data_IF_855997805443
#
_entry.id   IF_855997805443
#
_cell.length_a   1.000
_cell.length_b   1.000
_cell.length_c   1.000
_cell.angle_alpha   90.00
_cell.angle_beta   90.00
_cell.angle_gamma   90.00
#
_symmetry.space_group_name_H-M   'P 1'
#
loop_
_entity.id
_entity.type
_entity.pdbx_description
1 polymer ?
#
# COMPACT_ATOMS: atom_id res chain seq x y z
N UNK A 1 -14.84 -8.11 -16.99
CA UNK A 1 -13.49 -9.26 -16.71
C UNK A 1 -12.71 -8.48 -15.52
N UNK A 2 -11.37 -7.71 -16.21
CA UNK A 2 -10.43 -7.36 -15.73
C UNK A 2 -10.45 -6.98 -14.38
N UNK A 3 -11.23 -6.13 -13.81
CA UNK A 3 -11.90 -4.78 -12.66
C UNK A 3 -12.09 -5.93 -11.50
N UNK A 4 -12.73 -7.53 -11.66
CA UNK A 4 -13.61 -8.16 -11.65
C UNK A 4 -12.12 -9.22 -10.79
N UNK A 5 -11.47 -9.82 -12.08
CA UNK A 5 -10.72 -10.46 -11.60
C UNK A 5 -9.12 -10.15 -10.48
N UNK A 6 -9.19 -8.69 -10.86
CA UNK A 6 -8.02 -7.63 -10.05
C UNK A 6 -8.10 -7.16 -8.91
N UNK A 7 -9.85 -6.90 -8.91
CA UNK A 7 -9.92 -6.56 -8.04
C UNK A 7 -10.36 -7.81 -6.61
N UNK A 8 -10.49 -9.00 -6.80
CA UNK A 8 -10.42 -9.77 -6.09
C UNK A 8 -9.12 -10.80 -5.99
N UNK A 9 -7.99 -10.51 -6.98
CA UNK A 9 -6.70 -11.08 -6.79
C UNK A 9 -6.28 -9.88 -5.34
N UNK A 10 -6.49 -8.22 -5.81
CA UNK A 10 -6.15 -7.24 -4.68
C UNK A 10 -6.74 -7.65 -2.93
N UNK A 11 -8.23 -8.34 -3.24
CA UNK A 11 -8.82 -8.56 -2.27
C UNK A 11 -8.29 -9.54 -1.44
N UNK A 12 -7.92 -10.61 -1.78
CA UNK A 12 -7.48 -11.92 -1.19
C UNK A 12 -5.94 -11.70 -1.10
N UNK A 13 -5.12 -11.20 -1.55
CA UNK A 13 -3.77 -11.27 -1.70
C UNK A 13 -2.80 -10.38 -2.15
N UNK A 14 -3.59 -8.67 -1.49
CA UNK A 14 -3.07 -7.87 -1.93
C UNK A 14 -2.06 -7.21 -1.35
N UNK A 15 -1.34 -7.67 -0.30
CA UNK A 15 -0.31 -7.48 0.57
C UNK A 15 1.06 -7.88 0.22
N UNK A 16 0.74 -9.28 -0.47
CA UNK A 16 1.56 -9.87 -1.23
C UNK A 16 1.78 -8.73 -2.61
N UNK A 17 0.87 -8.27 -3.56
CA UNK A 17 1.05 -8.45 -4.57
C UNK A 17 1.47 -7.04 -4.39
N UNK A 18 1.05 -6.06 -3.57
CA UNK A 18 1.46 -4.71 -2.92
C UNK A 18 3.16 -4.98 -2.89
N UNK A 19 3.97 -5.48 -2.25
CA UNK A 19 4.93 -6.01 -2.33
C UNK A 19 6.12 -6.08 -3.54
N UNK A 20 5.16 -6.92 -4.34
CA UNK A 20 5.55 -7.53 -5.41
C UNK A 20 5.64 -6.05 -6.59
N UNK A 21 4.51 -5.29 -6.51
CA UNK A 21 4.58 -4.05 -7.70
C UNK A 21 5.79 -3.28 -7.20
N UNK A 22 5.98 -2.71 -6.13
CA UNK A 22 6.93 -2.23 -5.05
C UNK A 22 7.94 -2.97 -5.67
N UNK A 23 8.53 -3.96 -5.66
CA UNK A 23 9.81 -4.30 -6.34
C UNK A 23 9.71 -4.32 -8.11
N UNK A 24 8.90 -4.77 -8.37
CA UNK A 24 8.43 -4.20 -9.81
C UNK A 24 9.01 -2.55 -10.01
N UNK A 25 8.14 -1.73 -9.41
CA UNK A 25 8.26 -0.37 -9.49
C UNK A 25 9.98 0.12 -9.53
N UNK A 26 10.38 -0.61 -8.63
CA UNK A 26 11.95 -0.19 -7.77
C UNK A 26 12.97 -0.93 -8.83
N UNK A 27 12.40 -2.09 -9.67
CA UNK A 27 13.87 -2.31 -10.68
C UNK A 27 13.74 -1.83 -11.87
N UNK A 28 11.97 -1.64 -12.30
CA UNK A 28 11.62 -0.19 -13.78
C UNK A 28 12.95 1.08 -13.50
N UNK A 29 12.76 1.26 -12.56
CA UNK A 29 13.16 2.85 -12.08
C UNK A 29 14.92 2.84 -11.41
N UNK A 30 15.05 1.44 -11.00
CA UNK A 30 16.75 1.41 -11.25
C UNK A 30 17.43 0.90 -12.16
N UNK A 31 16.49 0.14 -12.91
CA UNK A 31 16.86 -0.54 -14.43
C UNK A 31 17.03 0.91 -15.84
N UNK A 32 16.41 2.02 -15.40
CA UNK A 32 16.27 2.69 -16.04
C UNK A 32 17.28 4.00 -15.86
N UNK A 33 17.49 3.67 -14.75
CA UNK A 33 18.95 4.90 -14.30
C UNK A 33 20.33 4.58 -14.66
N UNK A 34 20.53 3.32 -14.18
CA UNK A 34 21.27 2.18 -14.47
C UNK A 34 21.78 2.30 -16.02
N UNK A 35 20.85 1.84 -16.86
CA UNK A 35 20.76 1.70 -18.34
C UNK A 35 21.51 3.30 -18.90
N UNK A 36 20.57 3.99 -18.62
CA UNK A 36 20.80 5.56 -19.20
C UNK A 36 22.09 6.44 -18.94
N UNK A 37 23.18 5.93 -18.04
CA UNK A 37 24.65 5.84 -17.40
C UNK A 37 25.24 5.51 -17.88
N UNK A 38 24.89 4.47 -19.55
CA UNK A 38 25.89 3.73 -19.99
C UNK A 38 25.30 4.32 -21.69
N UNK A 39 26.81 4.72 -22.11
CA UNK A 39 26.44 4.84 -23.71
C UNK A 39 26.03 3.74 -24.77
N UNK A 40 25.23 4.25 -25.50
CA UNK A 40 24.64 3.71 -26.44
C UNK A 40 25.28 2.03 -27.44
N UNK A 41 26.79 2.48 -27.72
CA UNK A 41 27.43 1.82 -28.43
C UNK A 41 27.96 0.67 -27.43
N UNK A 42 27.96 0.22 -25.94
CA UNK A 42 27.77 -1.13 -25.56
C UNK A 42 26.50 -1.71 -25.08
N UNK A 43 25.96 -2.71 -26.10
CA UNK A 43 24.77 -3.30 -25.66
C UNK A 43 24.70 -4.05 -24.49
N UNK A 44 25.64 -4.74 -24.53
CA UNK A 44 25.99 -5.68 -23.03
C UNK A 44 26.13 -4.91 -21.77
N UNK A 45 26.86 -3.98 -22.01
CA UNK A 45 27.22 -3.61 -20.07
C UNK A 45 25.75 -2.55 -20.28
N UNK A 46 24.97 -2.19 -21.06
CA UNK A 46 23.38 -1.54 -20.94
C UNK A 46 22.45 -2.75 -20.10
N UNK A 47 23.04 -3.50 -20.73
CA UNK A 47 21.77 -4.40 -20.19
C UNK A 47 22.04 -5.11 -18.87
N UNK A 48 23.35 -5.45 -18.69
CA UNK A 48 24.04 -6.24 -17.65
C UNK A 48 23.67 -4.77 -16.47
N UNK A 49 23.54 -3.61 -16.72
CA UNK A 49 23.18 -2.62 -15.85
C UNK A 49 22.37 -2.42 -15.84
N UNK A 50 21.47 -2.36 -16.46
CA UNK A 50 19.95 -2.69 -16.58
C UNK A 50 19.45 -3.36 -15.48
N UNK A 51 20.18 -5.01 -15.45
CA UNK A 51 19.74 -5.79 -14.44
C UNK A 51 20.22 -5.55 -13.04
N UNK A 52 21.24 -4.88 -13.09
CA UNK A 52 22.01 -4.88 -12.00
C UNK A 52 21.12 -3.34 -11.05
N UNK A 53 21.08 -2.29 -11.85
CA UNK A 53 20.69 -1.34 -11.39
C UNK A 53 19.13 -2.14 -10.87
N UNK A 54 18.19 -2.85 -11.40
CA UNK A 54 17.38 -2.84 -11.49
C UNK A 54 17.07 -3.56 -9.94
N UNK A 55 17.80 -4.68 -10.17
CA UNK A 55 17.53 -5.47 -8.25
C UNK A 55 18.17 -4.29 -7.48
N UNK A 56 19.01 -3.55 -7.99
CA UNK A 56 19.33 -2.60 -6.78
C UNK A 56 18.43 -1.38 -6.49
N UNK A 57 17.56 -0.88 -7.28
CA UNK A 57 16.56 -0.09 -7.63
C UNK A 57 15.50 -0.73 -6.53
N UNK A 58 15.13 -2.34 -6.47
CA UNK A 58 14.33 -2.84 -5.92
C UNK A 58 14.42 -3.18 -4.65
N UNK A 59 15.63 -3.41 -4.39
CA UNK A 59 15.85 -2.97 -2.83
C UNK A 59 15.68 -1.63 -2.50
N UNK A 60 16.26 -0.75 -2.68
CA UNK A 60 16.39 0.52 -2.28
C UNK A 60 14.52 0.90 -2.29
N UNK A 61 13.89 0.39 -2.97
CA UNK A 61 12.48 0.93 -3.11
C UNK A 61 11.78 0.24 -1.85
N UNK A 62 11.90 -0.86 -1.78
CA UNK A 62 11.44 -1.62 -0.69
C UNK A 62 11.57 -1.22 1.10
N UNK A 63 12.79 -0.64 0.74
CA UNK A 63 13.97 -0.07 2.62
C UNK A 63 12.92 1.38 2.29
N UNK A 64 13.02 1.92 1.43
CA UNK A 64 12.41 3.63 1.58
C UNK A 64 11.12 3.71 1.70
N UNK A 65 10.58 2.56 1.51
CA UNK A 65 9.01 2.12 2.07
C UNK A 65 8.41 2.35 3.37
N UNK A 66 9.46 0.98 3.92
CA UNK A 66 9.94 1.21 4.98
C UNK A 66 10.49 2.29 6.72
N UNK A 67 11.51 3.26 5.31
CA UNK A 67 12.12 4.51 5.93
C UNK A 67 11.10 5.32 6.19
N UNK A 68 10.22 5.72 5.12
CA UNK A 68 9.19 6.58 5.14
C UNK A 68 8.17 6.21 5.75
N UNK A 69 7.19 5.21 6.25
CA UNK A 69 6.70 4.47 6.94
C UNK A 69 7.44 5.00 8.45
N UNK A 70 8.39 4.86 8.71
CA UNK A 70 8.76 5.12 10.05
C UNK A 70 8.72 6.32 9.81
N UNK A 71 9.72 7.06 9.40
CA UNK A 71 9.38 8.94 9.25
C UNK A 71 8.36 9.49 9.70
N UNK A 72 7.14 8.95 9.10
CA UNK A 72 5.42 9.35 9.62
C UNK A 72 5.34 9.02 10.39
N UNK A 73 5.21 7.91 11.01
CA UNK A 73 5.42 7.78 12.47
C UNK A 73 5.80 8.28 13.58
N UNK A 74 7.07 8.48 13.16
CA UNK A 74 8.36 9.33 14.03
C UNK A 74 7.72 10.99 13.87
N UNK A 75 7.12 10.96 13.03
CA UNK A 75 6.32 12.79 13.00
C UNK A 75 5.39 12.85 13.64
N UNK A 76 4.25 11.67 13.68
CA UNK A 76 3.04 11.73 14.40
C UNK A 76 3.07 11.56 15.99
N UNK A 77 4.37 10.94 16.25
CA UNK A 77 4.67 10.69 17.51
C UNK A 77 5.01 11.88 18.00
N UNK A 78 5.89 12.63 17.30
CA UNK A 78 6.47 14.02 18.02
C UNK A 78 5.23 14.91 17.73
N UNK A 79 4.13 14.65 17.15
CA UNK A 79 3.29 15.80 17.51
C UNK A 79 2.09 15.40 18.70
N UNK A 80 1.94 13.92 18.75
CA UNK A 80 1.17 13.97 20.14
C UNK A 80 1.96 14.41 21.20
N UNK A 81 3.19 14.57 21.04
CA UNK A 81 4.26 15.09 22.64
C UNK A 81 3.38 16.11 22.16
N UNK A 82 4.27 17.15 21.45
CA UNK A 82 3.55 18.51 21.31
C UNK A 82 2.19 18.83 21.76
N UNK A 83 1.47 17.77 21.34
CA UNK A 83 -0.26 18.48 21.55
C UNK A 83 -0.07 18.05 23.17
N UNK A 84 0.02 17.05 23.96
CA UNK A 84 -0.08 16.36 25.38
C UNK A 84 0.33 17.48 25.91
N UNK A 85 1.58 18.47 25.68
CA UNK A 85 1.71 19.16 26.14
C UNK A 85 1.07 20.35 26.21
N UNK A 86 0.98 20.68 25.38
CA UNK A 86 0.16 21.89 24.91
C UNK A 86 -1.00 22.07 25.81
N UNK A 87 -1.56 20.80 25.99
CA UNK A 87 -2.88 20.75 27.35
C UNK A 87 -2.62 21.42 28.56
N UNK A 88 -1.19 21.20 28.79
CA UNK A 88 -0.98 21.57 30.08
C UNK A 88 -0.23 22.96 30.52
N UNK A 89 -0.37 23.38 29.02
CA UNK A 89 0.40 25.29 28.81
C UNK A 89 1.92 25.16 28.95
N UNK A 90 2.77 23.79 28.49
CA UNK A 90 4.01 23.68 28.75
C UNK A 90 4.63 23.08 27.86
N UNK A 91 6.29 23.76 27.51
CA UNK A 91 6.38 22.79 25.87
C UNK A 91 7.13 21.56 26.36
N UNK A 92 7.18 20.40 25.45
CA UNK A 92 7.97 19.27 26.08
C UNK A 92 9.64 19.27 25.93
N UNK A 93 10.29 18.23 26.49
CA UNK A 93 11.28 18.59 26.95
C UNK A 93 11.80 17.69 25.39
N UNK A 94 13.06 18.02 24.96
CA UNK A 94 13.38 17.34 23.54
C UNK A 94 13.52 15.83 23.67
N UNK A 95 13.79 15.47 25.06
CA UNK A 95 13.79 13.31 25.08
C UNK A 95 12.58 12.98 25.31
N UNK A 96 11.37 13.75 25.72
CA UNK A 96 10.35 13.58 25.70
C UNK A 96 10.21 13.43 23.69
N UNK A 97 10.44 14.40 23.01
CA UNK A 97 9.20 14.22 21.78
C UNK A 97 10.24 13.02 21.32
N UNK A 98 11.74 12.75 21.41
CA UNK A 98 12.26 12.04 21.15
C UNK A 98 12.00 10.44 21.44
N UNK A 99 11.24 10.16 22.77
CA UNK A 99 10.65 9.00 22.75
C UNK A 99 9.32 8.84 22.48
N UNK A 100 8.36 9.94 22.38
CA UNK A 100 7.41 9.90 21.47
C UNK A 100 7.45 9.63 19.84
N UNK A 101 8.64 10.32 19.54
CA UNK A 101 8.99 9.91 17.70
C UNK A 101 9.78 8.28 17.55
N UNK A 102 10.42 7.81 18.47
CA UNK A 102 11.16 6.03 18.32
C UNK A 102 9.41 5.79 18.72
N UNK A 103 8.77 6.02 19.49
CA UNK A 103 7.24 4.98 19.79
C UNK A 103 6.38 5.34 18.44
N UNK A 104 6.31 6.15 17.75
CA UNK A 104 5.38 6.15 17.10
C UNK A 104 5.62 5.27 15.71
N UNK A 105 7.00 5.63 15.60
CA UNK A 105 8.03 5.02 14.10
C UNK A 105 7.54 3.45 14.53
N UNK A 106 7.79 3.06 15.43
CA UNK A 106 8.03 1.39 15.91
C UNK A 106 6.37 0.95 15.85
N UNK A 107 5.40 1.86 16.46
CA UNK A 107 4.05 1.68 15.74
C UNK A 107 3.58 1.72 14.89
N UNK A 108 4.13 2.63 13.98
CA UNK A 108 3.67 2.41 12.59
C UNK A 108 3.98 1.58 11.26
N UNK A 109 5.31 1.02 11.90
CA UNK A 109 5.92 0.16 11.40
C UNK A 109 5.15 -1.31 11.60
N UNK A 110 4.99 -1.69 12.87
CA UNK A 110 3.99 -2.67 13.41
C UNK A 110 2.80 -2.85 12.70
N UNK A 111 1.96 -1.67 12.93
CA UNK A 111 0.61 -1.60 12.55
C UNK A 111 0.53 -1.18 10.74
N UNK A 112 1.92 -1.06 9.99
CA UNK A 112 1.65 -0.94 8.48
C UNK A 112 1.10 -2.02 8.00
N UNK A 113 1.31 -3.19 8.15
CA UNK A 113 0.80 -4.87 7.64
C UNK A 113 -0.79 -4.88 7.84
N UNK A 114 -1.10 -4.27 8.82
CA UNK A 114 -2.58 -4.19 9.16
C UNK A 114 -3.52 -3.00 8.27
N UNK A 115 -2.89 -1.73 8.08
CA UNK A 115 -3.43 -1.07 7.38
C UNK A 115 -3.36 -1.29 6.21
N UNK A 116 -2.51 -1.97 5.07
CA UNK A 116 -1.79 -2.86 4.13
C UNK A 116 -2.91 -3.21 3.93
N UNK A 117 -3.55 -4.50 4.47
CA UNK A 117 -4.07 -5.54 4.63
C UNK A 117 -5.53 -5.09 4.33
N UNK A 118 -5.63 -3.90 5.06
CA UNK A 118 -7.47 -3.42 5.08
C UNK A 118 -7.53 -2.76 4.03
N UNK A 119 -6.80 -1.76 3.65
CA UNK A 119 -6.94 -1.12 2.31
C UNK A 119 -6.76 -1.86 1.24
N UNK A 120 -6.21 -3.17 0.88
CA UNK A 120 -6.02 -3.91 -0.04
C UNK A 120 -7.45 -4.73 -0.13
N UNK A 121 -7.93 -4.98 0.82
CA UNK A 121 -9.02 -5.81 1.38
C UNK A 121 -9.72 -4.85 0.57
N UNK A 122 -10.77 -3.78 1.50
CA UNK A 122 -11.83 -2.93 1.06
C UNK A 122 -11.81 -2.61 -0.19
N UNK A 123 -10.55 -2.17 -0.58
CA UNK A 123 -9.93 -1.15 -2.08
C UNK A 123 -10.62 -2.42 -3.03
N UNK A 124 -9.71 -3.72 -3.06
CA UNK A 124 -10.00 -4.63 -4.15
C UNK A 124 -11.79 -5.30 -4.03
N UNK A 125 -12.07 -5.42 -2.64
CA UNK A 125 -13.66 -5.68 -2.65
C UNK A 125 -14.33 -4.62 -3.10
N UNK A 126 -14.15 -3.57 -3.60
CA UNK A 126 -15.06 -1.99 -3.84
C UNK A 126 -15.07 -2.55 -5.43
N UNK A 127 -13.04 -2.58 -5.86
CA UNK A 127 -12.84 -3.00 -7.26
C UNK A 127 -13.87 -3.51 -8.22
N UNK A 128 -13.55 -5.03 -7.26
CA UNK A 128 -14.28 -6.60 -7.58
C UNK A 128 -16.06 -6.13 -8.21
N UNK A 129 -16.72 -5.55 -6.81
CA UNK A 129 -18.44 -5.31 -7.00
C UNK A 129 -18.48 -4.46 -8.10
N UNK A 130 -17.82 -3.07 -8.17
CA UNK A 130 -17.72 -1.85 -9.08
C UNK A 130 -17.99 -2.78 -10.72
N UNK A 131 -17.04 -3.75 -11.11
CA UNK A 131 -17.01 -4.72 -11.96
C UNK A 131 -17.82 -5.31 -12.09
N UNK A 132 -18.02 -6.23 -11.16
CA UNK A 132 -19.18 -7.66 -11.41
C UNK A 132 -20.70 -6.38 -11.64
N UNK A 133 -20.85 -5.05 -10.60
CA UNK A 133 -22.33 -4.39 -11.17
C UNK A 133 -21.91 -3.62 -12.82
N UNK A 134 -20.98 -3.59 -13.47
CA UNK A 134 -20.56 -3.27 -14.89
C UNK A 134 -20.97 -4.22 -15.66
N UNK A 135 -20.16 -5.62 -15.49
CA UNK A 135 -21.09 -6.52 -15.95
C UNK A 135 -22.30 -7.63 -16.06
N UNK A 136 -23.25 -7.11 -14.97
CA UNK A 136 -24.67 -7.66 -14.53
C UNK A 136 -25.57 -6.56 -15.29
N UNK A 137 -25.45 -4.95 -15.15
CA UNK A 137 -26.45 -4.52 -15.12
C UNK A 137 -26.21 -3.67 -16.54
N UNK A 138 -24.94 -4.35 -17.76
CA UNK A 138 -24.61 -4.23 -18.92
C UNK A 138 -24.77 -2.44 -18.57
N UNK A 139 -24.49 -1.63 -18.05
CA UNK A 139 -24.02 0.01 -17.27
C UNK A 139 -22.41 0.12 -18.28
N UNK A 140 -23.06 0.46 -18.99
CA UNK A 140 -21.58 1.42 -19.70
C UNK A 140 -20.58 1.45 -18.54
N UNK A 141 -19.37 1.54 -18.42
CA UNK A 141 -18.49 2.73 -17.85
C UNK A 141 -18.55 3.77 -17.71
N UNK A 142 -19.39 4.38 -18.56
CA UNK A 142 -19.45 5.99 -18.99
C UNK A 142 -19.39 7.04 -18.56
N UNK A 143 -20.14 6.22 -16.63
CA UNK A 143 -20.29 7.14 -15.43
C UNK A 143 -18.82 7.56 -15.39
N UNK A 144 -17.37 6.61 -15.36
CA UNK A 144 -16.30 6.84 -14.47
C UNK A 144 -15.50 8.08 -15.73
N UNK A 145 -15.73 7.83 -16.64
CA UNK A 145 -14.75 8.99 -18.08
C UNK A 145 -15.19 10.34 -17.65
N UNK A 146 -16.42 10.52 -16.76
CA UNK A 146 -16.62 12.11 -16.73
C UNK A 146 -16.07 12.95 -15.51
N UNK A 147 -15.50 12.47 -14.52
CA UNK A 147 -14.66 13.22 -13.46
C UNK A 147 -13.41 12.62 -13.55
N UNK A 148 -12.26 13.25 -14.29
CA UNK A 148 -10.78 13.13 -13.65
C UNK A 148 -10.63 13.87 -11.99
N UNK A 149 -11.51 14.28 -12.04
CA UNK A 149 -11.44 15.02 -10.29
C UNK A 149 -12.70 13.67 -9.19
N UNK A 150 -12.69 12.52 -9.67
CA UNK A 150 -13.07 11.64 -8.50
C UNK A 150 -11.98 11.01 -7.91
N UNK A 151 -11.82 11.11 -6.62
CA UNK A 151 -10.74 10.47 -5.75
C UNK A 151 -11.13 9.41 -5.33
N UNK A 152 -10.92 8.35 -6.30
CA UNK A 152 -11.33 6.81 -5.90
C UNK A 152 -10.58 6.53 -4.62
N UNK A 153 -10.74 5.78 -3.60
CA UNK A 153 -11.85 5.71 -2.63
C UNK A 153 -13.07 6.53 -2.09
N UNK A 154 -12.86 7.79 -1.97
CA UNK A 154 -12.98 8.81 -1.31
C UNK A 154 -14.39 9.31 -1.73
N UNK A 155 -14.77 9.31 -2.79
CA UNK A 155 -16.29 9.40 -3.61
C UNK A 155 -17.20 8.25 -3.55
N UNK A 156 -18.17 8.05 -2.22
CA UNK A 156 -18.79 6.29 -3.04
C UNK A 156 -19.57 6.81 -3.99
N UNK A 157 -19.61 6.12 -5.44
CA UNK A 157 -20.46 5.64 -6.37
C UNK A 157 -21.82 5.49 -5.58
N UNK A 158 -23.08 6.39 -5.76
CA UNK A 158 -24.46 5.80 -5.95
C UNK A 158 -24.76 4.39 -6.27
N UNK A 159 -24.29 3.08 -5.35
CA UNK A 159 -24.35 1.95 -5.24
C UNK A 159 -26.00 1.70 -4.92
N UNK A 160 -26.86 0.47 -4.98
CA UNK A 160 -27.53 0.28 -4.57
C UNK A 160 -27.38 -0.51 -3.52
N UNK A 161 -28.18 -0.48 -2.04
CA UNK A 161 -28.06 -1.13 -0.71
C UNK A 161 -27.26 -2.27 -0.99
N UNK A 162 -27.58 -2.96 -2.18
CA UNK A 162 -26.84 -4.29 -2.24
C UNK A 162 -25.38 -4.09 -1.83
N UNK A 163 -24.59 -3.26 -3.29
CA UNK A 163 -23.40 -3.31 -3.28
C UNK A 163 -22.74 -2.71 -2.35
N UNK A 164 -23.09 -2.08 -1.26
CA UNK A 164 -22.68 -1.60 0.04
C UNK A 164 -22.73 -3.13 0.76
N UNK A 165 -23.75 -3.68 0.82
CA UNK A 165 -23.50 -5.33 1.80
C UNK A 165 -22.77 -6.33 1.17
N UNK A 166 -22.37 -5.91 -0.38
CA UNK A 166 -21.18 -7.18 -1.33
C UNK A 166 -19.77 -6.52 -0.67
N UNK A 167 -19.93 -5.39 -0.81
CA UNK A 167 -18.44 -4.59 -0.22
C UNK A 167 -18.23 -4.48 1.17
N UNK A 168 -19.31 -4.55 2.46
CA UNK A 168 -18.68 -5.12 3.73
C UNK A 168 -18.03 -6.46 3.21
N UNK A 169 -19.03 -7.29 2.95
CA UNK A 169 -18.99 -8.99 3.06
C UNK A 169 -17.98 -9.08 2.17
N UNK A 170 -17.56 -8.78 1.46
CA UNK A 170 -16.27 -9.56 0.78
C UNK A 170 -14.75 -8.74 0.96
N UNK A 171 -14.86 -7.20 1.62
CA UNK A 171 -14.01 -7.03 2.45
C UNK A 171 -13.53 -7.57 3.23
N UNK A 172 -15.15 -7.99 4.30
CA UNK A 172 -14.16 -8.86 5.43
C UNK A 172 -13.97 -9.68 5.35
N UNK A 173 -14.55 -10.71 4.60
CA UNK A 173 -13.57 -12.14 4.14
C UNK A 173 -12.27 -11.82 3.34
N UNK A 174 -11.91 -11.42 3.27
CA UNK A 174 -10.80 -10.75 2.35
C UNK A 174 -9.80 -10.09 3.37
N UNK A 175 -10.32 -9.58 4.17
CA UNK A 175 -9.36 -8.49 5.78
C UNK A 175 -9.36 -9.95 6.46
N UNK A 176 -10.22 -11.24 6.77
CA UNK A 176 -9.91 -12.43 7.26
C UNK A 176 -8.91 -13.07 6.94
N UNK A 177 -9.12 -13.56 5.72
CA UNK A 177 -8.22 -14.40 4.93
C UNK A 177 -6.67 -13.88 4.65
N UNK A 178 -6.20 -12.77 4.31
CA UNK A 178 -5.35 -11.85 4.18
C UNK A 178 -4.52 -12.50 5.61
N UNK A 179 -5.10 -11.95 6.82
CA UNK A 179 -4.29 -11.96 8.35
C UNK A 179 -4.75 -13.39 8.60
N UNK A 180 -5.06 -14.17 8.31
CA UNK A 180 -5.13 -15.76 8.14
C UNK A 180 -3.68 -16.30 7.33
N UNK A 181 -4.05 -15.90 6.25
CA UNK A 181 -2.64 -16.34 5.55
C UNK A 181 -1.34 -15.67 5.84
N UNK A 182 -1.11 -14.22 6.50
CA UNK A 182 -0.05 -13.75 7.27
C UNK A 182 0.54 -14.00 8.60
N UNK A 183 -0.32 -15.12 9.21
CA UNK A 183 -0.05 -15.58 10.70
C UNK A 183 -0.03 -16.89 10.48
N UNK A 184 -0.13 -17.57 8.76
CA UNK A 184 0.35 -19.03 8.57
C UNK A 184 2.02 -19.23 9.14
N UNK A 185 2.88 -17.81 8.40
CA UNK A 185 3.94 -17.73 7.54
C UNK A 185 4.54 -17.38 8.55
N UNK A 186 4.44 -17.25 10.14
CA UNK A 186 5.25 -17.12 11.13
C UNK A 186 6.18 -18.49 11.22
N UNK A 187 7.49 -18.48 11.42
CA UNK A 187 8.43 -19.45 11.39
C UNK A 187 7.90 -19.86 12.99
N UNK A 188 7.54 -21.55 13.60
CA UNK A 188 7.68 -21.79 14.76
C UNK A 188 8.75 -21.75 15.42
N UNK A 189 8.18 -20.74 16.82
CA UNK A 189 9.56 -20.56 17.58
C UNK A 189 10.06 -21.73 18.05
N UNK A 190 11.32 -22.09 17.52
CA UNK A 190 12.02 -23.25 18.29
C UNK A 190 12.09 -22.92 19.76
N UNK A 191 11.36 -23.86 20.60
CA UNK A 191 11.45 -24.10 21.66
C UNK A 191 12.95 -24.80 22.04
#
# INVERSE_FOLDING_TARGET
MILVLGGLLACFAGYRVFRIVLGIYGFILGALVASSAMGADQTWYMVAAAIVGGLVGALILILAYFVGVALIGGALGALVANVVWALFSREPELIVVIIFAIVGALGALALQRYVIVAATAYGGAQTAVIGAAALLANRRVDAASHSVYRVYPIDPMPGTSMDFVALIVLGTLGLVVQLRMSAKNRPAKVR
#
